data_IF_356957016139
#
_entry.id   IF_356957016139
#
_cell.length_a   1.000
_cell.length_b   1.000
_cell.length_c   1.000
_cell.angle_alpha   90.00
_cell.angle_beta   90.00
_cell.angle_gamma   90.00
#
_symmetry.space_group_name_H-M   'P 1'
#
loop_
_entity.id
_entity.type
_entity.pdbx_description
1 polymer ?
#
# COMPACT_ATOMS: atom_id res chain seq x y z
N UNK A 1 -51.84 4.91 9.19
CA UNK A 1 -51.17 4.48 8.44
C UNK A 1 -49.62 4.18 8.74
N UNK A 2 -49.06 3.29 9.97
CA UNK A 2 -47.71 3.85 10.56
C UNK A 2 -46.69 2.46 10.50
N UNK A 3 -47.37 1.46 10.37
CA UNK A 3 -46.61 0.34 9.84
C UNK A 3 -45.53 0.12 8.74
N UNK A 4 -45.61 1.21 7.94
CA UNK A 4 -44.77 1.64 6.52
C UNK A 4 -43.26 2.43 7.36
N UNK A 5 -43.54 3.15 8.03
CA UNK A 5 -42.45 3.91 8.68
C UNK A 5 -41.58 2.91 9.93
N UNK A 6 -42.24 1.71 10.58
CA UNK A 6 -41.56 0.98 11.03
C UNK A 6 -40.80 -0.03 10.43
N UNK A 7 -41.31 -0.36 9.40
CA UNK A 7 -40.36 -1.27 8.10
C UNK A 7 -39.37 -0.56 7.61
N UNK A 8 -40.15 0.69 7.26
CA UNK A 8 -38.63 1.48 6.67
C UNK A 8 -37.28 1.75 7.76
N UNK A 9 -37.75 2.10 9.36
CA UNK A 9 -36.31 2.42 9.59
C UNK A 9 -36.01 0.71 10.02
N UNK A 10 -36.56 -0.23 10.18
CA UNK A 10 -35.84 -1.38 10.15
C UNK A 10 -35.08 -1.94 9.19
N UNK A 11 -35.05 -1.80 7.70
CA UNK A 11 -34.92 -1.90 6.95
C UNK A 11 -33.45 -0.97 6.34
N UNK A 12 -33.33 0.18 7.38
CA UNK A 12 -32.35 0.51 7.26
C UNK A 12 -31.85 1.41 5.59
N UNK A 13 -32.55 1.45 4.80
CA UNK A 13 -32.97 1.71 3.07
C UNK A 13 -32.97 3.37 3.50
N UNK A 14 -32.57 4.34 4.38
CA UNK A 14 -31.84 5.24 3.67
C UNK A 14 -30.47 5.66 4.36
N UNK A 15 -29.86 5.31 3.23
CA UNK A 15 -28.45 5.66 3.18
C UNK A 15 -28.20 6.73 3.87
N UNK A 16 -28.08 7.42 4.80
CA UNK A 16 -27.91 8.82 4.86
C UNK A 16 -26.95 8.98 4.12
N UNK A 17 -27.19 10.27 3.72
CA UNK A 17 -25.97 10.80 2.21
C UNK A 17 -24.60 10.76 3.60
N UNK A 18 -23.40 10.01 3.23
CA UNK A 18 -22.42 9.81 3.95
C UNK A 18 -22.09 11.19 4.42
N UNK A 19 -21.75 11.15 6.10
CA UNK A 19 -21.52 12.86 6.70
C UNK A 19 -20.11 13.09 6.80
N UNK A 20 -20.37 14.41 6.35
CA UNK A 20 -18.75 14.61 5.68
C UNK A 20 -17.68 13.87 6.96
N UNK A 21 -17.60 13.25 7.45
CA UNK A 21 -16.94 12.75 8.44
C UNK A 21 -17.14 11.18 8.01
N UNK A 22 -17.43 10.48 7.05
CA UNK A 22 -17.51 9.19 6.87
C UNK A 22 -16.71 9.47 5.10
N UNK A 23 -17.20 10.53 4.81
CA UNK A 23 -16.07 11.03 3.27
C UNK A 23 -15.61 11.29 3.31
N UNK A 24 -15.00 12.34 4.06
CA UNK A 24 -13.66 12.35 4.59
C UNK A 24 -12.26 11.19 5.10
N UNK A 25 -13.05 10.13 6.14
CA UNK A 25 -12.27 8.79 5.98
C UNK A 25 -12.13 8.04 4.68
N UNK A 26 -13.58 7.93 4.02
CA UNK A 26 -13.22 7.51 2.35
C UNK A 26 -12.43 8.00 1.34
N UNK A 27 -12.06 9.38 1.22
CA UNK A 27 -11.49 9.99 1.16
C UNK A 27 -9.75 9.74 1.56
N UNK A 28 -9.64 9.58 2.71
CA UNK A 28 -8.18 9.73 3.57
C UNK A 28 -7.57 7.91 3.25
N UNK A 29 -8.81 6.88 3.26
CA UNK A 29 -8.41 5.80 2.98
C UNK A 29 -8.37 5.39 1.25
N UNK A 30 -9.12 6.08 0.70
CA UNK A 30 -8.92 6.14 -1.01
C UNK A 30 -7.26 6.84 -0.96
N UNK A 31 -7.17 8.03 -0.70
CA UNK A 31 -5.99 8.58 -0.57
C UNK A 31 -4.53 7.69 -0.74
N UNK A 32 -4.76 7.08 1.19
CA UNK A 32 -3.61 6.18 1.34
C UNK A 32 -3.44 4.82 0.54
N UNK A 33 -4.26 4.00 -0.27
CA UNK A 33 -4.35 3.09 -1.16
C UNK A 33 -3.57 3.78 -2.90
N UNK A 34 -4.00 4.90 -2.64
CA UNK A 34 -3.51 5.15 -4.11
C UNK A 34 -2.51 6.14 -4.24
N UNK A 35 -1.53 5.91 -2.42
CA UNK A 35 -0.18 6.32 -1.90
C UNK A 35 0.78 5.10 -2.63
N UNK A 36 0.13 3.81 -1.40
CA UNK A 36 0.68 2.26 -1.63
C UNK A 36 0.45 2.19 -3.38
N UNK A 37 -0.36 1.70 -3.84
CA UNK A 37 -0.40 1.56 -5.15
C UNK A 37 0.62 2.28 -6.03
N UNK A 38 1.01 4.12 -5.89
CA UNK A 38 1.57 4.68 -6.88
C UNK A 38 3.24 4.03 -6.11
N UNK A 39 3.54 3.67 -5.02
CA UNK A 39 4.86 3.59 -4.49
C UNK A 39 5.43 1.69 -5.15
N UNK A 40 3.83 0.86 -5.29
CA UNK A 40 4.69 -0.40 -5.56
C UNK A 40 5.29 -0.38 -7.24
N UNK A 41 4.12 0.55 -7.83
CA UNK A 41 4.24 0.82 -9.62
C UNK A 41 5.76 1.73 -9.69
N UNK A 42 5.76 2.38 -9.16
CA UNK A 42 7.12 2.56 -8.78
C UNK A 42 8.04 2.42 -8.81
N UNK A 43 8.43 1.19 -8.01
CA UNK A 43 9.15 0.24 -8.05
C UNK A 43 9.29 -0.74 -8.72
N UNK A 44 8.40 -1.22 -9.67
CA UNK A 44 8.17 -1.74 -10.79
C UNK A 44 9.26 -1.47 -11.80
N UNK A 45 8.12 0.03 -12.45
CA UNK A 45 8.91 0.91 -13.44
C UNK A 45 10.50 1.01 -13.61
N UNK A 46 10.95 1.70 -12.30
CA UNK A 46 12.24 1.61 -11.90
C UNK A 46 12.68 0.44 -12.02
N UNK A 47 12.31 -0.82 -11.82
CA UNK A 47 12.84 -2.22 -11.78
C UNK A 47 13.27 -2.57 -13.45
N UNK A 48 12.42 -2.43 -13.96
CA UNK A 48 11.79 -2.58 -15.71
C UNK A 48 13.26 -1.59 -16.03
N UNK A 49 13.08 -0.44 -16.24
CA UNK A 49 14.35 0.49 -16.61
C UNK A 49 15.55 -0.01 -16.72
N UNK A 50 16.10 -0.32 -15.29
CA UNK A 50 17.13 -0.68 -14.72
C UNK A 50 17.38 -2.12 -15.55
N UNK A 51 16.70 -3.06 -15.73
CA UNK A 51 16.25 -4.59 -16.34
C UNK A 51 16.80 -4.45 -17.98
N UNK A 52 15.80 -3.37 -18.59
CA UNK A 52 16.09 -3.19 -19.63
C UNK A 52 17.87 -2.24 -20.24
N UNK A 53 18.30 -1.12 -19.32
CA UNK A 53 19.33 -0.65 -19.38
C UNK A 53 20.32 -1.76 -19.27
N UNK A 54 20.79 -2.46 -18.61
CA UNK A 54 21.57 -3.81 -18.31
C UNK A 54 21.86 -4.29 -19.43
N UNK A 55 20.52 -4.98 -20.06
CA UNK A 55 20.29 -5.56 -20.94
C UNK A 55 20.65 -4.84 -22.62
N UNK A 56 20.51 -3.45 -22.35
CA UNK A 56 20.99 -2.95 -23.71
C UNK A 56 22.35 -2.98 -23.77
N UNK A 57 23.17 -2.57 -23.06
CA UNK A 57 24.79 -2.14 -22.26
C UNK A 57 25.27 -3.83 -22.50
N UNK A 58 25.07 -4.74 -21.47
CA UNK A 58 25.77 -6.25 -21.66
C UNK A 58 25.46 -6.93 -23.13
N UNK A 59 24.67 -6.37 -24.16
CA UNK A 59 24.04 -7.40 -25.58
C UNK A 59 23.57 -8.48 -25.33
N UNK A 60 23.22 -9.20 -23.80
CA UNK A 60 22.67 -10.59 -23.56
C UNK A 60 21.53 -10.15 -23.90
N UNK A 61 21.15 -11.11 -24.84
CA UNK A 61 19.48 -11.82 -25.00
C UNK A 61 18.54 -11.62 -23.78
N UNK A 62 17.25 -11.26 -23.12
CA UNK A 62 16.79 -10.51 -22.29
C UNK A 62 16.50 -11.35 -20.55
N UNK A 63 17.90 -11.46 -20.02
CA UNK A 63 18.22 -12.22 -18.93
C UNK A 63 18.28 -11.92 -18.15
N UNK A 64 18.77 -9.90 -17.94
CA UNK A 64 18.64 -9.38 -17.09
C UNK A 64 17.15 -8.26 -17.31
N UNK A 65 16.38 -8.29 -17.70
CA UNK A 65 14.86 -8.06 -17.45
C UNK A 65 14.31 -9.58 -16.84
N UNK A 66 14.53 -10.98 -16.69
CA UNK A 66 14.23 -12.05 -16.39
C UNK A 66 14.33 -11.94 -15.02
N UNK A 67 15.48 -11.94 -14.83
CA UNK A 67 16.13 -11.82 -13.22
C UNK A 67 15.80 -10.41 -12.87
N UNK A 68 16.04 -9.85 -13.16
CA UNK A 68 15.06 -8.04 -12.34
C UNK A 68 13.75 -8.11 -12.01
N UNK A 69 12.87 -8.67 -13.32
CA UNK A 69 11.59 -9.05 -13.04
C UNK A 69 11.46 -10.61 -11.73
N UNK A 70 11.83 -11.08 -11.53
CA UNK A 70 11.88 -12.14 -11.03
C UNK A 70 12.26 -11.48 -9.46
N UNK A 71 13.08 -10.70 -9.43
CA UNK A 71 13.78 -10.28 -7.93
C UNK A 71 12.98 -9.27 -7.54
N UNK A 72 12.07 -8.23 -8.61
CA UNK A 72 11.69 -7.30 -8.35
C UNK A 72 10.24 -7.48 -7.96
N UNK A 73 9.87 -8.77 -8.60
CA UNK A 73 8.55 -9.60 -8.31
C UNK A 73 8.44 -10.29 -6.68
N UNK A 74 9.96 -10.76 -6.80
CA UNK A 74 10.21 -11.23 -5.43
C UNK A 74 9.88 -10.17 -3.78
N UNK A 75 10.45 -9.58 -4.41
CA UNK A 75 10.59 -8.12 -3.31
C UNK A 75 8.83 -7.42 -3.40
N UNK A 76 8.15 -7.72 -4.24
CA UNK A 76 6.98 -6.81 -4.36
C UNK A 76 6.48 -7.91 -3.27
N UNK A 77 6.05 -9.28 -3.58
CA UNK A 77 5.35 -9.89 -3.07
C UNK A 77 5.73 -9.99 -1.39
N UNK A 78 7.28 -9.89 -1.25
CA UNK A 78 8.07 -9.82 -0.08
C UNK A 78 7.40 -8.44 0.71
N UNK A 79 7.40 -7.26 0.37
CA UNK A 79 6.68 -6.10 0.55
C UNK A 79 5.30 -5.87 1.14
N UNK A 80 4.33 -6.76 0.28
CA UNK A 80 2.99 -7.36 0.24
C UNK A 80 2.67 -7.89 1.65
N UNK A 81 3.47 -8.85 1.51
CA UNK A 81 3.58 -9.62 2.98
C UNK A 81 4.04 -9.49 4.28
N UNK A 82 4.97 -8.92 4.02
CA UNK A 82 5.55 -7.82 5.03
C UNK A 82 3.64 -6.89 5.80
N UNK A 83 3.32 -5.81 4.57
CA UNK A 83 2.42 -5.27 4.93
C UNK A 83 0.68 -5.65 5.55
N UNK A 84 0.72 -7.23 4.94
CA UNK A 84 0.07 -8.00 5.56
C UNK A 84 0.14 -8.87 7.22
N UNK A 85 1.38 -8.55 7.48
CA UNK A 85 2.06 -8.58 8.90
C UNK A 85 2.35 -10.16 8.76
N UNK A 86 2.89 -10.84 7.85
CA UNK A 86 3.48 -12.23 7.61
C UNK A 86 4.96 -12.08 7.56
N UNK A 87 5.35 -11.25 8.10
CA UNK A 87 7.22 -11.24 7.53
C UNK A 87 6.87 -9.88 8.92
N UNK A 88 7.23 -9.85 10.32
CA UNK A 88 7.63 -9.09 11.10
C UNK A 88 8.94 -7.84 11.11
N UNK A 89 8.11 -6.29 10.73
CA UNK A 89 8.85 -5.78 10.68
C UNK A 89 10.54 -5.69 11.42
N UNK A 90 11.40 -6.02 11.14
CA UNK A 90 12.44 -5.99 12.14
C UNK A 90 13.35 -4.70 11.41
N UNK A 91 12.89 -3.32 11.69
CA UNK A 91 13.38 -2.16 11.82
C UNK A 91 13.33 -1.15 12.57
N UNK A 92 14.21 -1.93 13.58
CA UNK A 92 14.17 -0.66 14.86
C UNK A 92 15.62 0.21 14.56
N UNK A 93 15.14 1.26 14.91
CA UNK A 93 16.41 2.15 15.09
C UNK A 93 15.40 3.16 16.03
N UNK A 94 16.14 3.25 16.75
CA UNK A 94 15.22 4.02 18.41
C UNK A 94 15.68 5.31 18.19
N UNK A 95 14.53 6.15 18.56
CA UNK A 95 15.07 7.63 18.89
C UNK A 95 14.29 7.88 20.63
N UNK A 96 14.78 7.28 21.28
CA UNK A 96 14.43 7.60 22.95
C UNK A 96 15.77 7.50 23.58
N UNK A 97 16.64 7.87 23.05
CA UNK A 97 18.22 7.46 23.84
C UNK A 97 18.78 9.13 23.89
N UNK A 98 17.75 9.72 24.20
CA UNK A 98 18.82 11.17 24.53
C UNK A 98 18.28 11.70 26.17
N UNK A 99 18.98 11.69 27.08
CA UNK A 99 18.88 12.17 28.32
C UNK A 99 18.06 11.87 29.24
N UNK A 100 18.47 10.61 30.01
CA UNK A 100 19.30 10.53 30.91
C UNK A 100 20.10 11.44 31.38
N UNK A 101 20.43 12.82 31.56
CA UNK A 101 20.53 13.66 32.08
C UNK A 101 20.11 15.27 32.50
N UNK A 102 19.59 14.91 33.60
CA UNK A 102 19.53 16.04 34.95
C UNK A 102 19.09 15.64 36.42
N UNK A 103 19.97 15.16 36.87
CA UNK A 103 19.97 15.03 38.58
C UNK A 103 18.64 15.96 39.26
#
# INVERSE_FOLDING_TARGET
MNRLEAELVKKGMFKKPASEEERSETASSVAQAMKLSSEFIAGIVVGAVLGWFIDRVAGTSPWGLIVFLLLGFAAGVLNVLRSVGYVADQGGIKTNAEKSDRK
#
